data_IF_500565050967
#
_entry.id   IF_500565050967
#
_cell.length_a   1.000
_cell.length_b   1.000
_cell.length_c   1.000
_cell.angle_alpha   90.00
_cell.angle_beta   90.00
_cell.angle_gamma   90.00
#
_symmetry.space_group_name_H-M   'P 1'
#
loop_
_entity.id
_entity.type
_entity.pdbx_description
1 polymer ?
#
# COMPACT_ATOMS: atom_id res chain seq x y z
N UNK A 1 29.94 56.62 8.58
CA UNK A 1 29.41 55.27 8.50
C UNK A 1 30.20 54.33 8.72
N UNK A 2 29.49 53.47 9.94
CA UNK A 2 30.24 52.51 10.48
C UNK A 2 29.55 51.37 9.68
N UNK A 3 30.68 50.44 9.35
CA UNK A 3 30.42 48.89 8.74
C UNK A 3 29.46 48.27 9.27
N UNK A 4 28.71 48.30 10.52
CA UNK A 4 27.93 47.50 10.78
C UNK A 4 26.02 48.65 10.49
N UNK A 5 26.47 50.05 10.23
CA UNK A 5 25.34 50.93 9.32
C UNK A 5 25.02 50.32 7.85
N UNK A 6 26.50 50.73 7.27
CA UNK A 6 26.46 49.52 5.47
C UNK A 6 25.56 48.33 5.30
N UNK A 7 25.81 47.40 6.42
CA UNK A 7 25.59 45.89 6.43
C UNK A 7 24.00 45.75 6.77
N UNK A 8 23.24 46.85 7.84
CA UNK A 8 22.17 47.22 7.90
C UNK A 8 21.45 47.72 7.20
N UNK A 9 22.05 48.47 6.02
CA UNK A 9 20.80 49.23 5.10
C UNK A 9 21.03 48.54 3.67
N UNK A 10 22.26 47.41 3.50
CA UNK A 10 21.98 46.52 2.41
C UNK A 10 21.13 45.62 2.68
N UNK A 11 20.95 44.73 3.86
CA UNK A 11 19.71 43.69 4.36
C UNK A 11 18.47 44.39 4.16
N UNK A 12 18.37 45.90 4.35
CA UNK A 12 17.05 46.09 4.41
C UNK A 12 16.92 46.52 3.17
N UNK A 13 17.87 47.12 1.82
CA UNK A 13 17.40 46.94 0.50
C UNK A 13 16.99 45.88 -0.30
N UNK A 14 18.20 44.37 0.39
CA UNK A 14 17.83 43.09 0.25
C UNK A 14 15.93 42.92 0.02
N UNK A 15 15.98 43.12 1.37
CA UNK A 15 14.52 42.73 2.06
C UNK A 15 13.42 43.64 0.85
N UNK A 16 13.38 44.93 0.54
CA UNK A 16 12.45 45.41 0.05
C UNK A 16 12.86 44.91 -1.79
N UNK A 17 13.74 44.54 -2.18
CA UNK A 17 13.48 43.96 -3.61
C UNK A 17 12.99 43.06 -3.47
N UNK A 18 12.93 41.95 -2.57
CA UNK A 18 12.34 40.95 -2.25
C UNK A 18 11.06 40.94 -2.27
N UNK A 19 10.26 41.82 -1.27
CA UNK A 19 8.84 42.34 -1.12
C UNK A 19 8.46 42.90 -1.97
N UNK A 20 9.19 43.95 -3.07
CA UNK A 20 8.80 44.10 -4.50
C UNK A 20 8.54 43.33 -5.48
N UNK A 21 9.39 41.98 -5.67
CA UNK A 21 9.20 40.98 -6.61
C UNK A 21 7.70 40.11 -6.32
N UNK A 22 7.71 39.74 -4.55
CA UNK A 22 6.43 39.26 -4.73
C UNK A 22 4.76 39.46 -4.77
N UNK A 23 5.13 41.17 -4.33
CA UNK A 23 4.33 41.94 -4.60
C UNK A 23 4.06 42.05 -6.44
N UNK A 24 4.71 41.80 -7.37
CA UNK A 24 4.82 41.94 -8.68
C UNK A 24 4.11 40.59 -9.21
N UNK A 25 4.84 39.50 -8.51
CA UNK A 25 4.37 38.19 -9.08
C UNK A 25 2.57 37.80 -8.26
N UNK A 26 2.04 38.34 -7.17
CA UNK A 26 0.85 38.27 -6.59
C UNK A 26 0.38 38.88 -7.69
N UNK A 27 0.39 40.31 -7.91
CA UNK A 27 -0.17 41.42 -9.14
C UNK A 27 -0.33 40.20 -10.35
N UNK A 28 0.53 39.90 -10.72
CA UNK A 28 0.48 39.02 -12.18
C UNK A 28 -0.54 37.61 -12.05
N UNK A 29 -0.57 36.91 -10.91
CA UNK A 29 -1.49 36.20 -10.35
C UNK A 29 -2.83 36.44 -10.11
N UNK A 30 -3.36 37.69 -9.77
CA UNK A 30 -4.49 38.43 -9.84
C UNK A 30 -4.96 38.92 -11.46
N UNK A 31 -4.34 39.30 -11.86
CA UNK A 31 -4.21 39.60 -13.45
C UNK A 31 -4.93 38.38 -13.91
N UNK A 32 -4.32 37.50 -14.53
CA UNK A 32 -4.86 36.08 -14.50
C UNK A 32 -5.76 35.78 -14.25
N UNK A 33 -5.83 35.56 -13.05
CA UNK A 33 -7.55 35.42 -12.49
C UNK A 33 -8.65 36.19 -13.00
N UNK A 34 -8.55 37.67 -12.93
CA UNK A 34 -9.41 38.66 -13.33
C UNK A 34 -9.93 38.11 -15.05
N UNK A 35 -8.65 38.16 -15.41
CA UNK A 35 -8.83 37.29 -17.25
C UNK A 35 -9.32 36.52 -17.01
N UNK A 36 -9.17 35.31 -16.52
CA UNK A 36 -9.93 34.31 -16.54
C UNK A 36 -11.72 34.05 -16.19
N UNK A 37 -11.90 35.12 -15.02
CA UNK A 37 -13.26 35.58 -14.85
C UNK A 37 -14.04 36.54 -15.71
N UNK A 38 -13.42 37.37 -16.57
CA UNK A 38 -13.96 37.91 -17.63
C UNK A 38 -14.07 37.25 -18.28
N UNK A 39 -13.29 36.08 -18.88
CA UNK A 39 -13.53 34.95 -20.22
C UNK A 39 -14.64 34.29 -20.04
N UNK A 40 -14.99 34.18 -18.57
CA UNK A 40 -16.23 33.58 -17.87
C UNK A 40 -17.04 34.44 -18.13
N UNK A 41 -17.33 35.03 -17.95
CA UNK A 41 -18.37 36.19 -17.91
C UNK A 41 -18.82 36.38 -19.34
N UNK A 42 -18.00 36.04 -20.34
CA UNK A 42 -18.17 36.79 -21.73
C UNK A 42 -19.39 35.40 -22.50
N UNK A 43 -19.28 34.10 -21.71
CA UNK A 43 -19.71 33.07 -21.97
C UNK A 43 -21.23 33.69 -22.00
N UNK A 44 -21.74 33.50 -23.09
CA UNK A 44 -23.39 34.64 -22.89
C UNK A 44 -24.22 33.45 -22.71
N UNK A 45 -24.03 32.45 -22.74
CA UNK A 45 -25.35 31.35 -22.56
C UNK A 45 -25.20 29.95 -21.46
N UNK A 46 -25.49 30.13 -19.99
CA UNK A 46 -25.37 29.09 -18.95
C UNK A 46 -26.34 28.37 -19.92
N UNK A 47 -26.14 26.95 -19.96
CA UNK A 47 -27.04 26.54 -20.37
C UNK A 47 -27.26 25.45 -20.18
N UNK A 48 -28.78 25.40 -18.91
CA UNK A 48 -29.26 24.70 -17.67
C UNK A 48 -29.72 23.38 -18.22
N UNK A 49 -29.13 22.85 -19.83
CA UNK A 49 -29.85 21.67 -20.13
C UNK A 49 -28.97 20.43 -19.41
N UNK A 50 -27.79 20.91 -19.28
CA UNK A 50 -26.46 20.04 -18.72
C UNK A 50 -25.68 20.32 -17.54
N UNK A 51 -26.41 20.26 -16.14
CA UNK A 51 -26.26 20.47 -14.92
C UNK A 51 -24.69 20.18 -14.46
N UNK A 52 -23.69 20.16 -15.41
CA UNK A 52 -22.31 19.54 -15.14
C UNK A 52 -21.78 20.26 -14.26
N UNK A 53 -21.95 21.38 -14.02
CA UNK A 53 -20.92 21.67 -12.51
C UNK A 53 -21.89 20.72 -11.16
N UNK A 54 -23.44 20.55 -11.30
CA UNK A 54 -24.29 19.96 -10.06
C UNK A 54 -23.65 18.96 -10.17
N UNK A 55 -23.05 17.91 -11.35
CA UNK A 55 -23.28 16.57 -11.39
C UNK A 55 -21.10 16.21 -11.00
N UNK A 56 -20.64 17.29 -11.41
CA UNK A 56 -19.05 17.07 -10.98
C UNK A 56 -19.14 17.51 -8.93
N UNK A 57 -19.70 18.41 -8.88
CA UNK A 57 -19.63 18.73 -7.33
C UNK A 57 -20.48 17.48 -6.58
N UNK A 58 -21.77 16.90 -6.94
CA UNK A 58 -22.11 15.93 -6.15
C UNK A 58 -21.30 14.64 -6.34
N UNK A 59 -20.19 14.63 -7.30
CA UNK A 59 -19.35 12.89 -7.64
C UNK A 59 -17.95 13.48 -6.49
N UNK A 60 -18.16 14.82 -5.99
CA UNK A 60 -16.92 15.14 -5.43
C UNK A 60 -17.54 15.18 -4.23
N UNK A 61 -18.71 15.63 -3.37
CA UNK A 61 -19.52 15.43 -2.82
C UNK A 61 -19.51 13.92 -2.19
N UNK A 62 -19.46 12.94 -3.07
CA UNK A 62 -19.52 11.53 -2.54
C UNK A 62 -18.48 10.62 -2.51
N UNK A 63 -17.17 11.54 -3.23
CA UNK A 63 -16.11 10.90 -2.83
C UNK A 63 -15.53 11.53 -1.33
N UNK A 64 -16.21 12.60 -1.15
CA UNK A 64 -15.83 12.71 0.47
C UNK A 64 -16.43 12.33 1.69
N UNK A 65 -17.50 11.94 1.16
CA UNK A 65 -18.38 11.38 2.23
C UNK A 65 -17.22 9.61 2.38
N UNK A 66 -17.14 9.39 0.74
CA UNK A 66 -16.59 7.53 1.45
C UNK A 66 -15.17 7.96 1.82
N UNK A 67 -14.57 9.04 1.72
CA UNK A 67 -13.27 9.04 2.30
C UNK A 67 -13.51 9.45 4.10
N UNK A 68 -14.57 10.05 4.24
CA UNK A 68 -15.13 10.38 5.55
C UNK A 68 -15.21 9.26 6.54
N UNK A 69 -15.99 8.05 5.77
CA UNK A 69 -16.53 6.84 5.68
C UNK A 69 -14.84 6.07 6.67
N UNK A 70 -14.04 5.97 5.43
CA UNK A 70 -12.86 5.31 5.21
C UNK A 70 -11.83 6.10 6.49
N UNK A 71 -12.04 7.34 6.54
CA UNK A 71 -11.18 7.95 7.77
C UNK A 71 -11.78 7.75 9.20
N UNK A 72 -13.22 7.01 9.23
CA UNK A 72 -13.84 7.01 10.60
C UNK A 72 -13.53 5.57 11.10
N UNK A 73 -13.09 4.75 9.87
CA UNK A 73 -12.75 3.26 10.50
C UNK A 73 -11.05 3.25 11.02
N UNK A 74 -10.08 4.37 9.62
CA UNK A 74 -9.21 3.89 10.68
C UNK A 74 -9.20 4.89 11.67
N UNK A 75 -9.76 5.25 11.99
CA UNK A 75 -9.35 6.43 13.54
C UNK A 75 -9.31 5.59 14.54
N UNK A 76 -10.39 4.60 14.94
CA UNK A 76 -10.05 3.98 16.07
C UNK A 76 -8.89 2.95 16.12
N UNK A 77 -8.64 2.34 14.42
CA UNK A 77 -7.09 1.75 14.35
C UNK A 77 -6.34 2.35 14.59
N UNK A 78 -5.81 3.42 14.36
CA UNK A 78 -4.62 4.01 14.42
C UNK A 78 -4.58 4.59 16.05
N UNK A 79 -5.95 4.83 16.61
CA UNK A 79 -5.51 5.25 18.26
C UNK A 79 -5.42 3.85 18.71
N UNK A 80 -6.11 2.91 18.45
CA UNK A 80 -5.18 1.65 19.29
C UNK A 80 -3.92 1.06 18.90
N UNK A 81 -3.00 1.59 17.75
CA UNK A 81 -1.57 1.44 17.29
C UNK A 81 -0.84 2.49 18.60
N UNK A 82 -1.61 3.56 18.13
CA UNK A 82 -0.96 4.25 19.45
C UNK A 82 -0.67 4.08 20.64
N UNK A 83 -1.89 3.42 21.23
CA UNK A 83 -2.09 3.08 22.67
C UNK A 83 -1.02 1.69 22.74
N UNK A 84 -0.84 0.80 21.68
CA UNK A 84 -0.41 -0.21 21.58
C UNK A 84 1.74 0.24 21.67
N UNK A 85 1.63 1.15 20.78
CA UNK A 85 3.06 2.09 20.87
C UNK A 85 3.61 2.74 22.02
N UNK A 86 2.59 2.94 22.86
CA UNK A 86 2.96 3.43 24.44
C UNK A 86 3.32 2.36 25.19
N UNK A 87 2.58 1.06 25.08
CA UNK A 87 3.11 0.12 25.61
C UNK A 87 4.50 -0.62 25.09
N UNK A 88 5.45 -1.07 25.80
CA UNK A 88 6.79 -1.66 25.37
C UNK A 88 6.65 -3.14 25.03
N UNK A 89 6.47 -3.40 23.52
CA UNK A 89 6.11 -4.62 22.66
C UNK A 89 6.38 -6.02 23.80
N UNK A 90 5.70 -7.15 23.65
CA UNK A 90 5.69 -8.16 24.28
C UNK A 90 6.72 -8.45 24.39
N UNK A 91 7.87 -8.36 23.96
CA UNK A 91 9.36 -8.68 23.59
C UNK A 91 10.09 -8.05 24.76
N UNK A 92 9.96 -6.36 24.82
CA UNK A 92 10.59 -5.81 25.77
C UNK A 92 10.26 -6.04 27.02
N UNK A 93 10.79 -6.52 28.25
CA UNK A 93 11.09 -6.64 29.60
C UNK A 93 11.15 -5.61 30.31
N UNK A 94 11.26 -4.38 29.93
CA UNK A 94 11.24 -3.43 30.75
C UNK A 94 10.13 -3.18 31.34
N UNK A 95 9.80 -2.73 32.92
CA UNK A 95 8.88 -2.21 33.77
C UNK A 95 9.11 -1.34 33.80
N UNK A 96 8.09 -0.81 34.15
CA UNK A 96 8.04 1.03 34.08
C UNK A 96 8.47 1.57 35.55
N UNK A 97 8.70 0.74 36.07
CA UNK A 97 9.67 0.56 37.63
C UNK A 97 11.09 0.76 37.53
N UNK A 98 11.66 0.21 36.54
CA UNK A 98 12.85 0.07 36.01
C UNK A 98 13.08 1.52 35.33
N UNK A 99 12.54 2.43 35.54
CA UNK A 99 13.19 3.66 34.53
C UNK A 99 12.73 4.99 35.67
N UNK A 100 11.72 4.39 36.98
CA UNK A 100 11.45 5.21 37.98
C UNK A 100 13.03 5.52 39.13
N UNK A 101 13.25 6.67 38.98
CA UNK A 101 13.93 7.40 40.40
C UNK A 101 12.97 8.28 41.24
N UNK A 102 13.22 7.95 42.33
CA UNK A 102 12.74 8.52 43.43
C UNK A 102 13.68 9.58 43.92
N UNK A 103 13.77 10.52 43.27
CA UNK A 103 14.77 12.24 43.86
C UNK A 103 14.50 12.38 45.34
N UNK A 104 13.74 12.14 46.15
CA UNK A 104 13.41 12.63 47.17
C UNK A 104 14.83 11.91 48.04
N UNK A 105 14.97 10.46 47.94
CA UNK A 105 15.34 9.80 48.37
C UNK A 105 17.03 9.33 48.24
N UNK A 106 17.70 10.04 46.97
CA UNK A 106 18.61 10.10 46.38
C UNK A 106 19.38 10.05 47.27
N UNK A 107 19.98 9.59 48.44
CA UNK A 107 21.50 9.25 49.01
C UNK A 107 22.58 8.69 47.95
N UNK A 108 23.77 9.12 48.06
CA UNK A 108 25.22 8.43 47.22
C UNK A 108 24.85 7.03 47.21
N UNK A 109 24.57 6.50 48.19
CA UNK A 109 24.30 4.88 48.15
C UNK A 109 23.07 4.46 47.47
N UNK A 110 22.02 4.94 47.26
CA UNK A 110 20.92 4.54 46.08
C UNK A 110 21.30 5.58 44.96
N UNK A 111 21.92 6.38 44.85
CA UNK A 111 22.72 7.05 43.64
C UNK A 111 23.45 5.41 43.24
N UNK A 112 24.45 5.37 43.79
CA UNK A 112 25.34 3.70 43.53
C UNK A 112 24.45 2.44 42.97
N UNK A 113 23.40 1.77 43.72
CA UNK A 113 22.70 1.27 43.29
C UNK A 113 21.78 1.62 41.73
N UNK A 114 21.47 2.62 41.54
CA UNK A 114 20.09 3.34 40.44
C UNK A 114 21.18 3.09 39.55
N UNK A 115 22.66 3.40 39.05
CA UNK A 115 23.67 3.05 38.40
C UNK A 115 24.06 1.94 38.01
N UNK A 116 24.43 1.17 39.23
CA UNK A 116 24.83 -0.47 39.00
C UNK A 116 22.96 -1.48 38.24
N UNK A 117 21.75 -0.60 38.59
CA UNK A 117 20.39 -1.17 37.80
C UNK A 117 20.52 -0.84 36.46
N UNK A 118 21.11 0.31 35.88
CA UNK A 118 20.82 1.22 34.84
C UNK A 118 22.57 0.23 34.24
N UNK A 119 23.27 -0.07 34.45
CA UNK A 119 24.35 -0.26 33.88
C UNK A 119 23.88 -1.96 33.44
N UNK A 120 23.03 -3.21 34.74
CA UNK A 120 22.51 -3.95 34.02
C UNK A 120 21.26 -3.96 33.19
N UNK A 121 20.50 -2.92 33.18
CA UNK A 121 19.57 -2.66 32.17
C UNK A 121 19.97 -2.67 31.08
N UNK A 122 21.06 -2.02 30.72
CA UNK A 122 22.02 -1.41 29.36
C UNK A 122 22.27 -3.12 29.18
N UNK A 123 22.72 -3.84 29.62
CA UNK A 123 23.55 -5.34 29.23
C UNK A 123 22.11 -5.66 28.47
N UNK A 124 21.17 -6.07 29.20
CA UNK A 124 20.03 -6.72 28.76
C UNK A 124 19.33 -6.22 27.71
N UNK A 125 19.42 -4.89 27.26
CA UNK A 125 18.97 -4.30 26.24
C UNK A 125 19.50 -4.75 25.01
N UNK A 126 20.98 -4.56 25.33
CA UNK A 126 22.41 -4.72 23.96
C UNK A 126 21.84 -6.53 23.63
N UNK A 127 21.59 -6.95 24.87
CA UNK A 127 21.47 -8.43 24.16
C UNK A 127 20.41 -8.74 23.44
N UNK A 128 19.31 -8.15 23.86
CA UNK A 128 17.63 -8.10 23.37
C UNK A 128 17.78 -7.70 22.09
N UNK A 129 18.42 -6.80 21.65
CA UNK A 129 18.87 -5.72 20.66
C UNK A 129 19.42 -6.76 19.34
N UNK A 130 20.58 -7.10 19.80
CA UNK A 130 20.98 -8.32 19.07
C UNK A 130 20.36 -9.47 18.74
N UNK A 131 19.83 -10.31 19.81
CA UNK A 131 18.95 -11.06 19.82
C UNK A 131 18.06 -10.97 18.33
N UNK A 132 17.18 -10.14 18.70
CA UNK A 132 16.05 -8.98 17.71
C UNK A 132 16.82 -9.27 16.27
N UNK A 133 18.26 -8.28 16.35
CA UNK A 133 18.66 -8.22 14.60
C UNK A 133 19.16 -9.55 14.57
N UNK A 134 19.62 -10.70 14.82
CA UNK A 134 19.93 -11.81 14.27
C UNK A 134 18.41 -12.67 13.97
N UNK A 135 17.10 -12.49 14.38
CA UNK A 135 15.79 -13.04 14.16
C UNK A 135 15.42 -12.14 12.84
N UNK A 136 15.53 -11.12 12.94
CA UNK A 136 15.42 -10.46 11.49
C UNK A 136 16.24 -10.71 10.16
N UNK A 137 17.42 -10.81 10.28
CA UNK A 137 18.10 -11.75 9.64
C UNK A 137 17.70 -13.07 9.15
N UNK A 138 17.18 -13.99 9.87
CA UNK A 138 17.10 -14.88 9.74
C UNK A 138 15.53 -15.09 8.85
N UNK A 139 14.20 -14.08 9.50
CA UNK A 139 13.34 -14.13 9.03
C UNK A 139 13.31 -13.27 7.30
N UNK A 140 14.60 -12.80 7.03
CA UNK A 140 14.72 -12.19 6.17
C UNK A 140 15.08 -13.05 4.52
N UNK A 141 16.13 -14.21 5.51
CA UNK A 141 16.78 -14.61 4.58
C UNK A 141 15.45 -15.78 4.20
N UNK A 142 14.87 -16.38 5.25
CA UNK A 142 13.04 -16.83 4.71
C UNK A 142 12.47 -16.57 3.85
N UNK A 143 12.01 -14.96 3.92
CA UNK A 143 11.39 -14.02 2.85
C UNK A 143 11.97 -13.88 1.83
N UNK A 144 13.23 -14.29 1.47
CA UNK A 144 13.66 -14.57 0.37
C UNK A 144 13.71 -15.63 -0.40
N UNK A 145 14.23 -16.70 0.41
CA UNK A 145 13.37 -18.01 -0.18
C UNK A 145 12.08 -18.45 -0.47
N UNK A 146 11.31 -17.77 0.45
CA UNK A 146 9.91 -18.09 0.41
C UNK A 146 9.26 -17.19 -0.89
N UNK A 147 10.05 -16.17 -1.81
CA UNK A 147 9.83 -15.40 -2.48
C UNK A 147 10.03 -16.08 -3.82
N UNK A 148 11.20 -16.61 -3.48
CA UNK A 148 12.07 -16.92 -4.94
C UNK A 148 11.25 -18.42 -5.22
N UNK A 149 10.95 -18.98 -4.71
CA UNK A 149 9.69 -20.20 -4.54
C UNK A 149 8.40 -19.96 -5.30
N UNK A 150 8.06 -18.47 -4.71
CA UNK A 150 6.45 -18.08 -5.02
C UNK A 150 6.79 -17.50 -6.92
N UNK A 151 8.11 -17.02 -7.42
CA UNK A 151 8.43 -16.96 -8.60
C UNK A 151 8.68 -18.02 -9.01
N UNK A 152 9.10 -19.07 -8.63
CA UNK A 152 9.36 -20.29 -9.92
C UNK A 152 7.89 -21.16 -9.86
N UNK A 153 6.71 -20.93 -8.67
CA UNK A 153 5.06 -21.51 -9.07
C UNK A 153 4.54 -20.73 -9.99
N UNK A 154 4.75 -18.98 -10.43
CA UNK A 154 4.17 -18.57 -10.78
C UNK A 154 4.47 -18.79 -12.30
N UNK A 155 5.95 -18.77 -11.99
CA UNK A 155 6.57 -19.26 -13.83
C UNK A 155 5.69 -20.87 -14.20
N UNK A 156 5.74 -21.52 -13.00
CA UNK A 156 5.32 -22.90 -13.66
C UNK A 156 3.57 -22.57 -14.02
N UNK A 157 2.96 -21.82 -13.19
CA UNK A 157 1.87 -22.26 -13.87
C UNK A 157 1.37 -21.00 -14.89
N UNK A 158 2.35 -20.35 -15.34
CA UNK A 158 1.93 -19.66 -16.38
C UNK A 158 2.26 -20.30 -17.77
N UNK A 159 3.44 -21.13 -17.46
CA UNK A 159 3.54 -21.95 -18.35
C UNK A 159 2.59 -23.61 -18.78
N UNK A 160 1.92 -24.05 -17.61
CA UNK A 160 0.35 -24.87 -17.20
C UNK A 160 -0.53 -23.82 -18.24
N UNK A 161 -0.50 -22.83 -17.72
CA UNK A 161 -2.11 -21.86 -18.87
C UNK A 161 -1.75 -21.55 -20.60
N UNK A 162 -0.26 -21.58 -20.34
CA UNK A 162 0.17 -21.27 -22.10
C UNK A 162 -0.43 -22.68 -22.54
N UNK A 163 0.46 -23.82 -21.84
CA UNK A 163 -0.45 -25.37 -22.71
C UNK A 163 -1.37 -25.51 -22.85
N UNK A 164 -2.17 -25.04 -21.87
CA UNK A 164 -3.84 -25.22 -21.87
C UNK A 164 -4.42 -24.43 -23.02
N UNK A 165 -4.17 -23.16 -23.36
CA UNK A 165 -4.63 -22.46 -24.67
C UNK A 165 -3.97 -23.00 -25.67
N UNK A 166 -2.81 -23.53 -25.94
CA UNK A 166 -2.47 -24.33 -27.11
C UNK A 166 -3.04 -25.54 -27.33
N UNK A 167 -3.51 -26.49 -26.14
CA UNK A 167 -4.44 -27.40 -26.49
C UNK A 167 -5.57 -27.39 -26.79
N UNK A 168 -6.30 -26.08 -25.97
CA UNK A 168 -7.44 -25.89 -26.80
C UNK A 168 -7.55 -24.74 -28.01
N UNK A 169 -6.60 -24.22 -28.04
CA UNK A 169 -6.57 -23.77 -29.95
C UNK A 169 -6.17 -25.01 -30.94
N UNK A 170 -5.80 -26.15 -30.58
CA UNK A 170 -5.77 -27.06 -31.29
C UNK A 170 -6.45 -28.01 -31.11
N UNK A 171 -7.61 -28.27 -30.43
CA UNK A 171 -9.00 -28.87 -29.89
C UNK A 171 -9.52 -29.47 -31.17
N UNK A 172 -9.61 -28.59 -32.17
CA UNK A 172 -10.29 -29.02 -33.37
C UNK A 172 -9.17 -30.51 -34.35
N UNK A 173 -7.98 -29.82 -34.15
CA UNK A 173 -7.35 -31.01 -34.98
C UNK A 173 -7.76 -32.26 -35.16
N UNK A 174 -8.50 -32.85 -33.35
CA UNK A 174 -8.69 -34.70 -33.60
C UNK A 174 -10.30 -34.31 -34.04
N UNK A 175 -10.97 -33.53 -34.34
CA UNK A 175 -12.32 -33.39 -34.89
C UNK A 175 -12.12 -33.46 -36.35
N UNK A 176 -10.78 -32.69 -36.81
CA UNK A 176 -10.92 -32.95 -38.54
C UNK A 176 -9.88 -33.71 -39.05
N UNK A 177 -9.73 -34.74 -38.18
CA UNK A 177 -9.54 -35.65 -38.94
C UNK A 177 -11.03 -36.93 -39.31
N UNK A 178 -10.67 -37.20 -40.25
CA UNK A 178 -12.19 -37.82 -41.04
C UNK A 178 -11.36 -39.58 -40.55
N UNK A 179 -12.26 -39.62 -39.88
CA UNK A 179 -11.84 -41.06 -39.24
C UNK A 179 -12.59 -42.19 -40.23
N UNK A 180 -12.08 -42.81 -41.45
CA UNK A 180 -12.27 -43.76 -41.87
C UNK A 180 -12.97 -44.60 -40.87
N UNK A 181 -14.36 -44.70 -40.99
CA UNK A 181 -15.04 -45.28 -40.29
C UNK A 181 -14.45 -46.66 -39.82
N UNK A 182 -13.65 -47.45 -40.14
CA UNK A 182 -13.04 -48.48 -39.89
C UNK A 182 -11.56 -48.87 -39.00
N UNK A 183 -11.41 -47.46 -38.03
CA UNK A 183 -10.36 -47.73 -37.40
C UNK A 183 -10.71 -47.90 -36.26
N UNK A 184 -11.19 -48.77 -35.79
CA UNK A 184 -11.93 -49.31 -33.94
C UNK A 184 -10.37 -49.00 -32.81
N UNK A 185 -10.65 -47.79 -32.42
CA UNK A 185 -9.70 -48.01 -31.09
C UNK A 185 -9.84 -49.31 -30.39
N UNK A 186 -9.27 -50.52 -30.31
CA UNK A 186 -9.61 -51.70 -29.23
C UNK A 186 -8.81 -51.22 -28.53
N UNK A 187 -10.04 -50.92 -27.49
CA UNK A 187 -9.26 -51.38 -26.23
C UNK A 187 -9.22 -52.79 -25.77
N UNK A 188 -7.85 -52.81 -25.45
CA UNK A 188 -7.36 -54.13 -25.12
C UNK A 188 -8.29 -54.96 -23.96
N UNK A 189 -8.50 -54.54 -23.50
CA UNK A 189 -9.20 -54.72 -22.15
C UNK A 189 -11.20 -54.86 -22.45
N UNK A 190 -11.66 -54.37 -23.58
CA UNK A 190 -13.09 -54.29 -23.75
C UNK A 190 -13.63 -54.55 -24.59
N UNK A 191 -12.68 -55.11 -25.75
CA UNK A 191 -13.45 -55.31 -26.51
C UNK A 191 -14.23 -54.40 -27.57
N UNK A 192 -14.80 -54.79 -29.10
CA UNK A 192 -15.70 -53.85 -29.78
C UNK A 192 -16.65 -53.21 -29.30
N UNK A 193 -16.22 -51.91 -29.00
CA UNK A 193 -18.13 -51.25 -28.48
C UNK A 193 -18.88 -51.34 -29.75
N UNK A 194 -19.98 -51.72 -29.59
CA UNK A 194 -21.51 -51.97 -30.16
C UNK A 194 -21.74 -50.99 -30.59
N UNK A 195 -22.19 -50.04 -31.61
CA UNK A 195 -23.09 -48.78 -31.81
C UNK A 195 -24.48 -49.42 -31.42
N UNK A 196 -24.83 -49.22 -30.17
CA UNK A 196 -26.37 -48.64 -30.32
C UNK A 196 -27.08 -48.05 -31.02
N UNK A 197 -27.83 -48.28 -32.30
CA UNK A 197 -28.44 -47.03 -32.33
C UNK A 197 -29.71 -47.16 -31.48
N UNK A 198 -30.29 -45.91 -31.34
CA UNK A 198 -32.09 -45.28 -30.76
C UNK A 198 -32.28 -45.13 -30.01
N UNK A 199 -31.40 -45.25 -28.80
CA UNK A 199 -32.16 -44.76 -27.16
C UNK A 199 -31.43 -44.11 -26.38
N UNK A 200 -32.24 -42.75 -26.54
CA UNK A 200 -32.02 -41.27 -25.45
C UNK A 200 -31.41 -41.67 -24.35
N UNK A 201 -29.60 -41.48 -23.93
CA UNK A 201 -29.14 -41.81 -22.53
C UNK A 201 -30.05 -40.98 -21.51
N UNK A 202 -30.32 -41.56 -20.74
CA UNK A 202 -31.01 -40.52 -19.52
C UNK A 202 -30.64 -39.37 -18.78
N UNK A 203 -31.25 -38.33 -18.40
CA UNK A 203 -29.92 -37.32 -18.66
C UNK A 203 -29.70 -37.48 -16.69
N UNK A 204 -28.12 -37.09 -16.82
CA UNK A 204 -27.66 -37.23 -15.41
C UNK A 204 -28.28 -36.45 -14.27
N UNK A 205 -28.40 -37.28 -13.15
CA UNK A 205 -28.72 -36.21 -11.90
C UNK A 205 -27.35 -35.14 -11.69
N UNK A 206 -27.63 -34.22 -10.91
CA UNK A 206 -26.77 -33.25 -10.31
C UNK A 206 -27.53 -33.65 -9.08
N UNK A 207 -26.31 -34.08 -8.26
CA UNK A 207 -26.15 -33.65 -6.88
C UNK A 207 -24.96 -32.89 -6.76
#
# INVERSE_FOLDING_TARGET
>A
MTDNEIDILKNELEHEKTCREAAAWQNGELEKQIMSIQEELRKSDYTWDHDDDLIRENNKHKQLLDCIESLRDQLPILREKIKNAKVCGIDCKLKHDDLNINLDILTPAELLRTVKRFERLKTDLLSTLRSKEWRLDSESKLFVRVNDQRTYLQNELLICQNNILRLQKNGPYWQNVPRKNDERVLDPRRGPIRKGFGERLPPIPTQ
#
